data_IF_813326884004
#
_entry.id   IF_813326884004
#
_cell.length_a   1.000
_cell.length_b   1.000
_cell.length_c   1.000
_cell.angle_alpha   90.00
_cell.angle_beta   90.00
_cell.angle_gamma   90.00
#
_symmetry.space_group_name_H-M   'P 1'
#
loop_
_entity.id
_entity.type
_entity.pdbx_description
1 polymer ?
#
# COMPACT_ATOMS: atom_id res chain seq x y z
N UNK A 1 11.30 -68.98 10.51
CA UNK A 1 11.01 -68.13 9.11
C UNK A 1 9.62 -67.63 9.06
N UNK A 2 8.61 -68.77 9.98
CA UNK A 2 7.05 -67.92 9.81
C UNK A 2 6.51 -67.15 10.26
N UNK A 3 6.86 -67.13 11.99
CA UNK A 3 6.84 -65.82 12.59
C UNK A 3 7.14 -64.24 12.07
N UNK A 4 8.12 -64.72 10.95
CA UNK A 4 8.91 -63.07 10.64
C UNK A 4 8.23 -62.80 9.50
N UNK A 5 7.13 -63.69 8.89
CA UNK A 5 6.63 -63.25 8.01
C UNK A 5 4.99 -62.70 8.08
N UNK A 6 4.57 -63.86 9.33
CA UNK A 6 3.20 -62.72 10.02
C UNK A 6 3.70 -61.33 10.18
N UNK A 7 4.24 -60.56 10.84
CA UNK A 7 4.52 -59.79 11.58
C UNK A 7 4.96 -58.74 10.06
N UNK A 8 5.24 -59.17 9.00
CA UNK A 8 5.86 -58.25 7.98
C UNK A 8 4.22 -58.11 7.43
N UNK A 9 3.61 -59.19 7.07
CA UNK A 9 1.94 -58.89 6.57
C UNK A 9 1.35 -58.01 7.69
N UNK A 10 0.91 -58.10 8.82
CA UNK A 10 0.82 -56.92 9.90
C UNK A 10 0.86 -55.29 9.44
N UNK A 11 2.65 -55.24 9.57
CA UNK A 11 2.78 -54.23 9.13
C UNK A 11 2.45 -53.71 7.90
N UNK A 12 2.49 -54.79 6.96
CA UNK A 12 2.24 -53.81 5.72
C UNK A 12 0.52 -53.42 5.55
N UNK A 13 -0.61 -54.55 6.37
CA UNK A 13 -1.53 -53.84 6.40
C UNK A 13 -1.74 -52.65 7.27
N UNK A 14 -0.82 -52.55 8.28
CA UNK A 14 -0.64 -51.26 9.04
C UNK A 14 -0.47 -50.05 7.74
N UNK A 15 0.52 -50.01 7.37
CA UNK A 15 1.12 -49.13 6.05
C UNK A 15 0.41 -49.13 5.16
N UNK A 16 -0.39 -49.90 4.89
CA UNK A 16 -1.17 -49.33 3.85
C UNK A 16 -2.78 -48.70 4.29
N UNK A 17 -2.95 -48.83 5.91
CA UNK A 17 -3.82 -48.11 6.93
C UNK A 17 -3.68 -46.80 6.81
N UNK A 18 -2.14 -46.65 7.35
CA UNK A 18 -1.88 -44.99 7.34
C UNK A 18 -1.78 -44.52 6.07
N UNK A 19 -1.51 -45.02 4.72
CA UNK A 19 -1.51 -44.54 3.35
C UNK A 19 -2.86 -44.19 3.20
N UNK A 20 -3.53 -44.98 3.19
CA UNK A 20 -5.24 -44.24 3.02
C UNK A 20 -5.14 -43.11 3.67
N UNK A 21 -5.10 -43.01 4.99
CA UNK A 21 -5.31 -42.05 5.76
C UNK A 21 -4.43 -40.69 5.94
N UNK A 22 -3.13 -41.02 5.28
CA UNK A 22 -2.25 -39.86 5.04
C UNK A 22 -2.92 -39.16 3.51
N UNK A 23 -3.24 -40.34 2.97
CA UNK A 23 -4.41 -39.76 1.49
C UNK A 23 -5.51 -39.20 1.72
N UNK A 24 -6.19 -39.55 2.62
CA UNK A 24 -7.85 -38.68 2.88
C UNK A 24 -7.47 -37.27 3.40
N UNK A 25 -6.19 -37.05 4.46
CA UNK A 25 -5.29 -36.52 5.36
C UNK A 25 -5.17 -35.34 3.67
N UNK A 26 -4.69 -35.66 3.03
CA UNK A 26 -3.75 -34.49 2.07
C UNK A 26 -4.43 -34.43 1.20
N UNK A 27 -6.14 -34.46 0.54
CA UNK A 27 -6.67 -34.47 -0.16
C UNK A 27 -7.42 -33.28 0.56
N UNK A 28 -7.68 -33.49 2.06
CA UNK A 28 -8.50 -32.57 2.49
C UNK A 28 -8.09 -31.20 3.05
N UNK A 29 -6.76 -31.43 3.04
CA UNK A 29 -5.79 -29.83 2.93
C UNK A 29 -5.74 -29.10 1.72
N UNK A 30 -5.49 -29.97 0.43
CA UNK A 30 -5.65 -29.66 -0.35
C UNK A 30 -6.79 -28.75 -0.57
N UNK A 31 -8.25 -29.44 -0.79
CA UNK A 31 -9.19 -28.91 -0.73
C UNK A 31 -9.36 -27.72 0.36
N UNK A 32 -9.04 -27.54 1.45
CA UNK A 32 -9.08 -26.25 2.53
C UNK A 32 -8.26 -25.41 1.99
N UNK A 33 -7.28 -25.75 1.10
CA UNK A 33 -5.90 -24.55 0.84
C UNK A 33 -6.92 -23.88 -0.39
N UNK A 34 -7.63 -24.23 -1.20
CA UNK A 34 -8.32 -23.93 -2.27
C UNK A 34 -9.32 -22.92 -1.72
N UNK A 35 -10.39 -23.53 -0.59
CA UNK A 35 -11.09 -22.57 -0.77
C UNK A 35 -10.46 -21.36 0.17
N UNK A 36 -9.96 -21.43 1.05
CA UNK A 36 -8.79 -20.02 1.56
C UNK A 36 -8.17 -19.64 0.76
N UNK A 37 -7.76 -19.80 -0.26
CA UNK A 37 -7.51 -18.60 -1.52
C UNK A 37 -8.42 -18.25 -2.35
N UNK A 38 -9.60 -18.97 -2.37
CA UNK A 38 -10.72 -18.39 -3.06
C UNK A 38 -11.14 -17.24 -2.14
N UNK A 39 -11.35 -17.40 -0.98
CA UNK A 39 -11.93 -16.40 0.40
C UNK A 39 -10.89 -15.36 0.41
N UNK A 40 -9.89 -15.52 0.53
CA UNK A 40 -8.66 -14.51 0.77
C UNK A 40 -8.81 -13.14 -0.83
N UNK A 41 -9.21 -14.19 -2.52
CA UNK A 41 -9.41 -13.47 -3.57
C UNK A 41 -10.50 -12.62 -3.36
N UNK A 42 -12.10 -13.09 -2.70
CA UNK A 42 -13.22 -12.29 -2.95
C UNK A 42 -12.85 -11.45 -2.05
N UNK A 43 -12.07 -11.53 -0.57
CA UNK A 43 -12.30 -10.34 0.32
C UNK A 43 -11.60 -9.50 -0.03
N UNK A 44 -10.22 -9.53 -0.91
CA UNK A 44 -9.08 -8.63 -1.72
C UNK A 44 -10.25 -7.73 -2.98
N UNK A 45 -11.28 -8.39 -3.16
CA UNK A 45 -11.98 -7.83 -4.46
C UNK A 45 -13.11 -6.91 -3.55
N UNK A 46 -13.91 -6.95 -3.08
CA UNK A 46 -14.29 -6.83 -2.32
C UNK A 46 -14.14 -5.32 -0.92
N UNK A 47 -12.96 -5.10 -1.03
CA UNK A 47 -12.11 -4.78 -0.44
C UNK A 47 -11.79 -3.20 -1.28
N UNK A 48 -11.29 -3.71 -2.72
CA UNK A 48 -10.51 -2.98 -4.02
C UNK A 48 -12.31 -2.26 -4.27
N UNK A 49 -13.30 -2.66 -4.41
CA UNK A 49 -14.33 -2.15 -4.47
C UNK A 49 -14.77 -0.94 -3.83
N UNK A 50 -14.87 -1.60 -2.25
CA UNK A 50 -15.22 -0.33 -1.00
C UNK A 50 -14.27 0.68 -1.21
N UNK A 51 -13.08 0.19 -1.69
CA UNK A 51 -12.24 1.88 -2.03
C UNK A 51 -12.56 2.26 -3.24
N UNK A 52 -12.93 1.86 -4.69
CA UNK A 52 -13.21 2.58 -5.16
C UNK A 52 -14.61 3.60 -5.10
N UNK A 53 -15.52 2.89 -4.51
CA UNK A 53 -16.86 3.56 -4.01
C UNK A 53 -16.54 4.66 -2.83
N UNK A 54 -15.73 4.73 -2.42
CA UNK A 54 -15.28 5.63 -1.33
C UNK A 54 -14.67 6.88 -1.66
N UNK A 55 -13.81 6.10 -2.94
CA UNK A 55 -13.40 7.36 -3.53
C UNK A 55 -14.38 8.04 -4.63
N UNK A 56 -14.99 7.40 -5.47
CA UNK A 56 -15.89 7.71 -6.28
C UNK A 56 -17.07 9.24 -5.49
N UNK A 57 -17.45 8.40 -4.48
CA UNK A 57 -18.66 9.68 -3.36
C UNK A 57 -17.52 10.45 -2.86
N UNK A 58 -16.52 10.54 -2.18
CA UNK A 58 -15.89 11.60 -2.05
C UNK A 58 -15.29 12.67 -2.87
N UNK A 59 -14.81 12.25 -4.02
CA UNK A 59 -14.89 12.74 -5.33
C UNK A 59 -15.65 13.72 -6.02
N UNK A 60 -16.96 12.90 -6.13
CA UNK A 60 -17.98 13.75 -6.57
C UNK A 60 -19.11 14.56 -5.48
N UNK A 61 -18.73 14.36 -4.21
CA UNK A 61 -19.19 15.63 -3.24
C UNK A 61 -18.41 16.69 -3.34
N UNK A 62 -16.90 16.44 -3.68
CA UNK A 62 -16.55 17.63 -3.44
C UNK A 62 -15.93 18.19 -4.82
N UNK A 63 -16.21 17.39 -5.81
CA UNK A 63 -16.73 17.97 -7.16
C UNK A 63 -18.63 18.93 -7.33
N UNK A 64 -19.38 18.26 -6.44
CA UNK A 64 -20.36 18.88 -6.03
C UNK A 64 -20.62 20.60 -5.19
N UNK A 65 -19.63 20.53 -4.50
CA UNK A 65 -19.15 21.63 -4.19
C UNK A 65 -18.70 22.60 -4.41
N UNK A 66 -18.07 22.09 -5.70
CA UNK A 66 -17.10 23.51 -6.59
C UNK A 66 -18.04 23.91 -7.45
N UNK A 67 -19.19 22.95 -7.82
CA UNK A 67 -20.29 23.43 -8.91
C UNK A 67 -21.44 24.34 -8.11
N UNK A 68 -21.43 24.17 -6.58
CA UNK A 68 -22.57 24.84 -6.17
C UNK A 68 -22.05 26.39 -5.34
N UNK A 69 -20.48 26.41 -5.31
CA UNK A 69 -20.23 27.46 -5.00
C UNK A 69 -20.33 28.61 -5.75
N UNK A 70 -21.39 29.55 -4.99
CA UNK A 70 -21.83 30.81 -6.52
C UNK A 70 -20.99 31.22 -7.12
N UNK A 71 -20.42 31.32 -8.16
CA UNK A 71 -19.98 32.56 -8.93
C UNK A 71 -20.16 33.62 -7.90
N UNK A 72 -18.81 34.24 -7.08
CA UNK A 72 -19.12 35.44 -6.16
C UNK A 72 -19.62 36.55 -7.46
N UNK A 73 -21.06 37.11 -6.96
CA UNK A 73 -21.23 38.53 -7.85
C UNK A 73 -20.67 40.00 -8.15
N UNK A 74 -19.07 39.40 -7.90
CA UNK A 74 -18.46 40.56 -8.47
C UNK A 74 -17.51 39.90 -9.37
N UNK A 75 -17.50 39.77 -10.71
CA UNK A 75 -16.30 39.71 -11.56
C UNK A 75 -14.86 40.70 -11.51
N UNK A 76 -14.21 40.06 -10.36
CA UNK A 76 -12.45 40.34 -10.14
C UNK A 76 -12.22 39.33 -11.32
N UNK A 77 -11.79 39.96 -12.60
CA UNK A 77 -11.28 38.93 -13.09
C UNK A 77 -9.98 38.58 -12.80
N UNK A 78 -9.50 37.29 -12.78
CA UNK A 78 -8.65 36.16 -12.59
C UNK A 78 -7.26 36.77 -13.34
N UNK A 79 -6.15 37.35 -12.61
CA UNK A 79 -5.47 37.94 -13.44
C UNK A 79 -4.81 37.07 -14.37
N UNK A 80 -5.11 37.24 -15.39
CA UNK A 80 -4.16 36.15 -16.55
C UNK A 80 -2.73 35.83 -15.66
N UNK A 81 -2.81 34.78 -15.13
CA UNK A 81 -1.29 33.73 -15.72
C UNK A 81 -1.37 33.57 -16.50
N UNK A 82 -0.44 34.01 -17.13
CA UNK A 82 -0.14 33.82 -18.98
C UNK A 82 -0.02 32.22 -19.11
N UNK A 83 -1.07 32.21 -20.37
CA UNK A 83 -0.59 30.81 -20.90
C UNK A 83 0.13 29.73 -20.48
N UNK A 84 -0.59 28.32 -19.72
CA UNK A 84 0.18 27.12 -19.85
C UNK A 84 0.54 26.64 -21.28
N UNK A 85 1.34 27.70 -22.05
CA UNK A 85 1.59 26.80 -23.36
C UNK A 85 3.46 26.28 -22.82
N UNK A 86 3.46 25.45 -22.88
CA UNK A 86 4.01 23.98 -23.81
C UNK A 86 5.89 24.62 -22.75
N UNK A 87 6.26 23.95 -21.81
CA UNK A 87 7.83 23.56 -21.58
C UNK A 87 7.53 21.66 -21.24
N UNK A 88 6.59 21.17 -22.24
CA UNK A 88 6.73 20.02 -22.82
C UNK A 88 8.04 19.34 -23.50
N UNK A 89 9.20 19.59 -22.64
CA UNK A 89 10.45 19.14 -23.43
C UNK A 89 11.44 19.70 -22.07
N UNK A 90 11.70 18.66 -21.28
CA UNK A 90 12.72 18.10 -20.19
C UNK A 90 12.92 16.84 -20.08
N UNK A 91 13.29 15.59 -20.83
CA UNK A 91 13.13 14.67 -20.74
C UNK A 91 14.42 14.48 -19.35
N UNK A 92 14.37 13.98 -18.19
CA UNK A 92 14.53 13.59 -17.20
C UNK A 92 15.88 12.87 -17.54
N UNK A 93 16.94 13.59 -17.77
CA UNK A 93 17.94 12.61 -18.09
C UNK A 93 18.73 11.92 -16.87
N UNK A 94 18.23 10.38 -16.51
CA UNK A 94 19.25 9.54 -15.60
C UNK A 94 20.35 9.50 -16.51
N UNK A 95 21.02 10.09 -16.48
CA UNK A 95 22.47 9.41 -16.62
C UNK A 95 23.58 10.18 -16.05
N UNK A 96 23.99 9.57 -14.74
CA UNK A 96 25.04 10.18 -14.15
C UNK A 96 25.88 11.01 -13.71
N UNK A 97 25.83 12.04 -12.93
CA UNK A 97 26.72 12.92 -11.94
C UNK A 97 27.00 13.06 -10.55
N UNK A 98 27.53 12.20 -9.67
CA UNK A 98 27.39 12.48 -8.03
C UNK A 98 27.95 14.75 -8.24
N UNK A 99 27.03 14.71 -7.57
CA UNK A 99 26.87 16.43 -7.06
C UNK A 99 26.84 16.60 -5.25
N UNK A 100 27.27 16.64 -4.45
CA UNK A 100 26.63 16.40 -2.66
C UNK A 100 25.86 17.07 -2.60
N UNK A 101 25.18 15.94 -1.19
CA UNK A 101 24.46 16.74 -1.03
C UNK A 101 25.65 17.86 0.70
N UNK A 102 25.80 18.77 0.14
CA UNK A 102 26.50 20.04 0.96
C UNK A 102 25.63 20.89 1.72
N UNK A 103 25.44 20.51 3.64
CA UNK A 103 24.36 21.20 3.90
C UNK A 103 25.04 22.24 4.26
N UNK A 104 24.05 23.69 4.64
CA UNK A 104 25.55 24.64 5.65
C UNK A 104 25.01 24.29 6.46
N UNK A 105 26.20 23.91 7.37
CA UNK A 105 26.60 24.35 8.86
C UNK A 105 27.54 25.22 9.40
N UNK A 106 26.55 25.92 9.75
CA UNK A 106 27.47 27.39 10.98
C UNK A 106 27.36 28.82 10.78
N UNK A 107 26.67 29.32 11.66
CA UNK A 107 27.28 31.01 12.13
C UNK A 107 26.93 32.15 11.05
N UNK A 108 26.37 33.28 11.50
CA UNK A 108 26.64 34.16 12.36
C UNK A 108 25.33 34.62 13.15
N UNK A 109 25.14 34.43 14.41
CA UNK A 109 24.67 35.44 15.19
C UNK A 109 25.27 36.08 15.59
N UNK A 110 25.07 37.49 14.96
CA UNK A 110 25.90 38.53 15.76
C UNK A 110 25.19 39.04 16.76
N UNK A 111 26.03 39.76 18.07
CA UNK A 111 25.83 39.89 19.82
C UNK A 111 25.49 41.56 19.07
N UNK A 112 25.16 42.36 19.97
CA UNK A 112 24.82 43.14 20.77
C UNK A 112 23.89 43.83 21.58
N UNK A 113 23.82 43.12 22.37
CA UNK A 113 23.85 44.27 24.27
C UNK A 113 22.96 45.21 23.90
N UNK A 114 21.86 45.28 25.12
CA UNK A 114 22.35 45.69 26.62
C UNK A 114 20.95 45.85 27.44
N UNK A 115 20.92 46.31 28.98
CA UNK A 115 19.93 46.66 29.64
C UNK A 115 18.94 46.06 30.21
N UNK A 116 19.26 45.02 31.32
CA UNK A 116 18.05 44.96 32.55
C UNK A 116 16.79 44.97 32.89
N UNK A 117 16.22 44.97 34.27
CA UNK A 117 16.22 43.74 34.82
C UNK A 117 14.94 43.05 35.27
N UNK A 118 15.49 42.01 36.59
CA UNK A 118 14.06 41.05 36.42
C UNK A 118 13.49 41.70 37.77
N UNK A 119 12.20 40.69 38.34
CA UNK A 119 11.97 40.73 39.69
C UNK A 119 11.04 39.66 39.62
N UNK A 120 10.98 38.64 40.45
CA UNK A 120 10.16 37.77 41.53
C UNK A 120 9.77 36.49 41.17
#
# INVERSE_FOLDING_TARGET
MIARAEDAEKRNRQLHVDLTIAQARATALESREVIAVEALKQAKDEHVQKLIEAYLVTHNQRRALWIQEPVSSNPVQPMRAEDPQILEGHPISIRGEKKAWELPKGSSLGRNSSLLPGYG
#
